data_IF_007968893885
#
_entry.id   IF_007968893885
#
_cell.length_a   1.000
_cell.length_b   1.000
_cell.length_c   1.000
_cell.angle_alpha   90.00
_cell.angle_beta   90.00
_cell.angle_gamma   90.00
#
_symmetry.space_group_name_H-M   'P 1'
#
loop_
_entity.id
_entity.type
_entity.pdbx_description
1 polymer ?
#
# COMPACT_ATOMS: atom_id res chain seq x y z
N UNK A 1 28.85 7.20 54.56
CA UNK A 1 29.66 6.52 55.54
C UNK A 1 30.49 5.73 54.71
N UNK A 2 31.93 5.82 54.55
CA UNK A 2 33.17 5.20 54.23
C UNK A 2 33.30 3.85 54.33
N UNK A 3 33.50 3.01 53.65
CA UNK A 3 32.93 1.93 54.00
C UNK A 3 34.90 1.02 54.28
N UNK A 4 35.41 1.58 54.99
CA UNK A 4 36.89 1.35 54.95
C UNK A 4 37.26 0.40 56.29
N UNK A 5 35.74 0.68 57.35
CA UNK A 5 36.67 -0.14 58.14
C UNK A 5 35.12 -0.85 59.81
N UNK A 6 34.31 -1.89 58.65
CA UNK A 6 34.01 -2.83 59.39
C UNK A 6 34.80 -4.08 59.57
N UNK A 7 35.05 -4.28 60.92
CA UNK A 7 35.94 -4.94 61.13
C UNK A 7 35.21 -6.04 61.28
N UNK A 8 36.07 -7.64 60.03
CA UNK A 8 35.84 -8.94 60.01
C UNK A 8 35.15 -9.44 61.12
N UNK A 9 34.05 -9.95 60.98
CA UNK A 9 33.39 -10.44 62.65
C UNK A 9 33.86 -12.41 62.13
N UNK A 10 34.20 -12.34 63.26
CA UNK A 10 34.74 -14.59 63.08
C UNK A 10 33.40 -15.13 64.02
N UNK A 11 32.59 -15.82 62.91
CA UNK A 11 31.30 -16.52 63.30
C UNK A 11 31.73 -17.51 64.37
N UNK A 12 30.28 -18.15 65.23
CA UNK A 12 30.74 -19.16 65.93
C UNK A 12 30.06 -20.13 65.44
N UNK A 13 30.36 -21.39 65.35
CA UNK A 13 30.64 -22.30 64.88
C UNK A 13 29.10 -23.16 64.57
N UNK A 14 27.98 -22.57 65.34
CA UNK A 14 26.62 -22.54 65.34
C UNK A 14 26.04 -21.32 63.96
N UNK A 15 27.01 -20.40 64.04
CA UNK A 15 26.64 -19.10 62.97
C UNK A 15 27.36 -19.30 61.92
N UNK A 16 28.35 -20.24 61.66
CA UNK A 16 28.81 -19.92 60.34
C UNK A 16 27.74 -21.14 59.41
N UNK A 17 27.29 -22.67 60.14
CA UNK A 17 26.33 -23.31 59.55
C UNK A 17 25.01 -22.49 59.23
N UNK A 18 24.49 -22.15 60.12
CA UNK A 18 23.20 -21.24 59.31
C UNK A 18 23.69 -19.66 58.25
N UNK A 19 24.87 -19.51 58.64
CA UNK A 19 25.18 -18.58 57.05
C UNK A 19 25.44 -19.19 55.85
N UNK A 20 26.18 -20.41 56.25
CA UNK A 20 25.99 -21.26 55.11
C UNK A 20 24.85 -22.00 54.22
N UNK A 21 24.02 -22.28 55.08
CA UNK A 21 22.40 -22.64 54.86
C UNK A 21 21.56 -21.67 53.91
N UNK A 22 21.95 -20.14 54.92
CA UNK A 22 21.58 -19.01 54.15
C UNK A 22 21.89 -18.56 52.74
N UNK A 23 23.20 -18.39 52.38
CA UNK A 23 23.83 -18.67 51.22
C UNK A 23 23.44 -19.41 50.18
N UNK A 24 23.60 -20.76 50.60
CA UNK A 24 23.19 -21.44 49.58
C UNK A 24 21.68 -21.80 49.12
N UNK A 25 20.70 -21.06 50.09
CA UNK A 25 19.67 -20.80 49.79
C UNK A 25 19.32 -19.71 48.31
N UNK A 26 19.78 -18.40 49.15
CA UNK A 26 19.84 -17.24 47.85
C UNK A 26 20.70 -17.76 46.91
N UNK A 27 21.83 -18.45 47.12
CA UNK A 27 22.58 -18.72 45.79
C UNK A 27 21.86 -19.52 44.75
N UNK A 28 21.10 -20.67 44.62
CA UNK A 28 19.99 -21.23 44.16
C UNK A 28 19.08 -20.71 43.84
N UNK A 29 18.49 -20.03 44.56
CA UNK A 29 17.38 -19.34 44.07
C UNK A 29 18.31 -18.02 42.78
N UNK A 30 19.35 -17.25 42.76
CA UNK A 30 19.81 -16.73 41.79
C UNK A 30 20.28 -17.33 40.50
N UNK A 31 20.63 -18.28 40.90
CA UNK A 31 21.10 -19.65 39.87
C UNK A 31 19.86 -19.90 39.28
N UNK A 32 19.44 -20.20 39.53
CA UNK A 32 17.78 -20.58 38.84
C UNK A 32 17.42 -19.76 38.19
N UNK A 33 17.29 -17.92 39.00
CA UNK A 33 16.60 -16.94 37.86
C UNK A 33 17.82 -16.42 36.68
N UNK A 34 18.63 -16.96 37.03
CA UNK A 34 19.74 -16.82 36.01
C UNK A 34 19.42 -18.13 34.58
N UNK A 35 19.81 -19.12 35.22
CA UNK A 35 19.40 -20.26 34.29
C UNK A 35 17.75 -20.04 33.60
N UNK A 36 17.08 -19.68 33.68
CA UNK A 36 15.57 -18.75 33.24
C UNK A 36 15.91 -17.28 31.95
N UNK A 37 16.95 -16.77 32.66
CA UNK A 37 17.57 -15.26 32.00
C UNK A 37 18.41 -15.90 30.67
N UNK A 38 19.33 -17.02 30.92
CA UNK A 38 19.94 -17.86 29.73
C UNK A 38 18.88 -18.55 28.65
N UNK A 39 17.87 -19.10 29.26
CA UNK A 39 17.29 -19.66 28.26
C UNK A 39 16.08 -18.73 27.54
N UNK A 40 15.96 -17.62 28.07
CA UNK A 40 15.50 -16.29 27.85
C UNK A 40 16.34 -15.93 26.13
N UNK A 41 17.26 -16.05 26.64
CA UNK A 41 18.95 -15.73 25.69
C UNK A 41 19.14 -16.30 24.25
N UNK A 42 18.75 -17.61 24.94
CA UNK A 42 18.81 -18.69 23.52
C UNK A 42 17.47 -18.71 22.83
N UNK A 43 16.53 -18.09 23.56
CA UNK A 43 15.27 -18.12 22.62
C UNK A 43 15.44 -16.88 21.69
N UNK A 44 16.25 -15.86 21.87
CA UNK A 44 15.77 -14.76 21.23
C UNK A 44 16.95 -15.24 19.85
N UNK A 45 18.04 -16.13 20.37
CA UNK A 45 18.60 -16.44 18.58
C UNK A 45 17.64 -17.65 17.51
N UNK A 46 16.77 -17.64 18.04
CA UNK A 46 15.24 -18.08 17.01
C UNK A 46 14.67 -17.70 16.61
N UNK A 47 14.87 -15.84 17.25
CA UNK A 47 13.63 -15.10 16.38
C UNK A 47 14.30 -15.14 14.92
N UNK A 48 13.01 -16.11 13.99
CA UNK A 48 13.33 -15.68 12.53
C UNK A 48 12.46 -14.06 12.68
N UNK A 49 12.73 -13.45 11.51
CA UNK A 49 12.35 -12.04 10.78
C UNK A 49 10.84 -12.00 11.28
N UNK A 50 10.24 -12.41 12.06
CA UNK A 50 9.22 -11.78 12.64
C UNK A 50 8.87 -10.87 13.97
N UNK A 51 8.12 -9.85 13.67
CA UNK A 51 8.24 -8.32 14.44
C UNK A 51 7.37 -9.15 16.36
N UNK A 52 6.11 -10.06 15.77
CA UNK A 52 5.56 -10.35 17.00
C UNK A 52 6.56 -11.23 17.54
N UNK A 53 7.12 -11.81 17.46
CA UNK A 53 8.22 -12.90 17.96
C UNK A 53 9.45 -12.32 18.72
N UNK A 54 10.28 -10.86 18.22
CA UNK A 54 11.29 -10.67 18.67
C UNK A 54 9.99 -9.28 19.98
N UNK A 55 9.22 -8.87 19.88
CA UNK A 55 8.54 -8.17 20.91
C UNK A 55 8.08 -9.49 22.11
N UNK A 56 7.89 -10.41 21.73
CA UNK A 56 7.64 -11.53 22.86
C UNK A 56 9.07 -11.66 23.43
N UNK A 57 10.04 -12.16 23.14
CA UNK A 57 11.08 -12.40 23.41
C UNK A 57 12.13 -11.44 24.26
N UNK A 58 11.86 -10.22 23.61
CA UNK A 58 12.03 -9.10 23.88
C UNK A 58 11.33 -8.78 25.73
N UNK A 59 9.81 -8.85 25.42
CA UNK A 59 9.08 -8.56 26.82
C UNK A 59 9.42 -9.77 27.55
N UNK A 60 10.11 -10.88 27.17
CA UNK A 60 10.71 -11.97 28.06
C UNK A 60 11.83 -11.85 28.86
N UNK A 61 12.77 -11.58 28.41
CA UNK A 61 13.84 -11.63 28.68
C UNK A 61 13.78 -10.19 29.78
N UNK A 62 12.89 -9.10 29.32
CA UNK A 62 12.76 -8.29 30.46
C UNK A 62 12.29 -8.29 31.69
N UNK A 63 11.16 -9.36 31.47
CA UNK A 63 10.74 -9.66 32.86
C UNK A 63 11.75 -10.67 33.71
N UNK A 64 12.29 -11.93 33.16
CA UNK A 64 13.07 -12.86 33.87
C UNK A 64 14.63 -12.18 34.38
N UNK A 65 14.92 -11.18 33.53
CA UNK A 65 16.36 -10.37 33.44
C UNK A 65 15.75 -9.44 34.94
N UNK A 66 14.60 -9.07 34.94
CA UNK A 66 14.30 -8.36 36.66
C UNK A 66 13.83 -9.15 37.65
N UNK A 67 13.21 -10.50 37.57
CA UNK A 67 13.32 -11.33 38.62
C UNK A 67 14.55 -11.66 39.27
N UNK A 68 15.86 -11.91 38.08
CA UNK A 68 17.22 -12.13 38.80
C UNK A 68 17.75 -10.97 38.99
N UNK A 69 17.33 -9.57 38.51
CA UNK A 69 18.07 -8.38 39.28
C UNK A 69 17.49 -8.72 41.12
N UNK A 70 16.14 -9.02 41.26
CA UNK A 70 15.66 -8.98 42.67
C UNK A 70 16.22 -10.08 43.23
N UNK A 71 16.78 -11.27 43.08
CA UNK A 71 17.12 -12.57 43.76
C UNK A 71 18.48 -12.04 43.95
N UNK A 72 19.42 -11.79 43.11
CA UNK A 72 20.44 -10.94 43.06
C UNK A 72 21.12 -9.94 44.44
N UNK A 73 19.82 -8.73 44.24
CA UNK A 73 19.92 -7.61 45.35
C UNK A 73 19.70 -8.55 46.30
N UNK A 74 18.44 -9.32 47.15
CA UNK A 74 18.20 -9.99 47.90
C UNK A 74 19.41 -10.83 48.69
N UNK A 75 20.04 -11.31 47.50
CA UNK A 75 21.52 -12.08 48.17
C UNK A 75 22.44 -11.13 48.52
N UNK A 76 22.33 -10.39 47.88
CA UNK A 76 23.73 -8.67 48.01
C UNK A 76 22.91 -8.32 49.71
N UNK A 77 22.31 -8.03 49.77
CA UNK A 77 21.49 -6.93 50.59
C UNK A 77 21.69 -8.30 51.96
N UNK A 78 22.13 -9.45 52.20
CA UNK A 78 22.18 -10.57 52.90
C UNK A 78 23.98 -10.71 53.09
N UNK A 79 24.69 -10.54 52.42
CA UNK A 79 26.61 -10.77 52.24
C UNK A 79 26.74 -9.23 52.98
N UNK A 80 26.16 -8.01 52.41
CA UNK A 80 26.31 -6.77 53.18
C UNK A 80 26.70 -6.77 54.67
N UNK A 81 25.12 -7.40 54.91
CA UNK A 81 24.72 -7.92 56.80
C UNK A 81 25.99 -8.82 57.50
N UNK A 82 26.49 -9.40 56.65
CA UNK A 82 27.27 -10.78 57.71
C UNK A 82 28.44 -9.66 58.17
N UNK A 83 29.33 -9.18 57.11
CA UNK A 83 30.38 -8.72 57.56
C UNK A 83 31.49 -9.57 57.99
N UNK A 84 31.27 -10.72 56.89
CA UNK A 84 32.91 -11.99 56.97
C UNK A 84 33.69 -11.49 55.88
N UNK A 85 34.55 -12.28 55.52
CA UNK A 85 35.70 -12.06 54.76
C UNK A 85 35.23 -13.13 53.66
N UNK A 86 34.14 -14.35 54.45
CA UNK A 86 33.61 -15.32 53.19
C UNK A 86 32.58 -14.30 52.44
N UNK A 87 31.96 -13.45 52.90
CA UNK A 87 30.55 -12.77 52.55
C UNK A 87 31.22 -11.69 51.54
N UNK A 88 32.61 -11.18 51.88
CA UNK A 88 32.83 -10.31 50.89
C UNK A 88 33.48 -10.62 49.60
N UNK A 89 33.81 -12.19 50.09
CA UNK A 89 34.58 -12.74 48.38
C UNK A 89 33.24 -13.14 47.91
N UNK A 90 32.38 -13.59 48.06
CA UNK A 90 30.58 -14.25 47.78
C UNK A 90 30.32 -12.82 47.41
N UNK A 91 30.28 -11.76 47.61
CA UNK A 91 30.04 -10.31 46.77
C UNK A 91 30.69 -10.12 46.38
N UNK A 92 31.84 -10.64 45.67
CA UNK A 92 32.90 -9.96 44.16
C UNK A 92 32.43 -10.62 43.53
N UNK A 93 32.48 -12.17 43.43
CA UNK A 93 31.33 -13.41 42.72
C UNK A 93 30.59 -13.03 42.19
N UNK A 94 29.31 -12.72 42.93
CA UNK A 94 28.02 -12.58 42.82
C UNK A 94 28.20 -10.74 41.95
N UNK A 95 29.09 -9.86 41.92
CA UNK A 95 28.91 -8.46 41.19
C UNK A 95 29.81 -8.79 39.96
N UNK A 96 30.64 -9.74 39.90
CA UNK A 96 31.56 -10.26 38.12
C UNK A 96 30.16 -11.02 38.07
N UNK A 97 29.05 -11.98 38.29
CA UNK A 97 28.31 -12.67 37.36
C UNK A 97 26.92 -11.58 37.02
N UNK A 98 26.45 -10.70 38.17
CA UNK A 98 25.78 -9.75 37.46
C UNK A 98 26.19 -8.82 36.68
N UNK A 99 26.98 -8.76 36.79
CA UNK A 99 28.31 -7.39 35.44
C UNK A 99 28.36 -8.39 33.85
N UNK A 100 28.33 -9.17 34.01
CA UNK A 100 28.28 -10.23 32.98
C UNK A 100 27.19 -10.98 31.95
N UNK A 101 25.95 -10.98 33.41
CA UNK A 101 24.69 -11.13 33.07
C UNK A 101 23.97 -9.66 32.18
N UNK A 102 24.43 -8.73 32.81
CA UNK A 102 23.79 -7.50 32.54
C UNK A 102 24.59 -7.21 31.13
N UNK A 103 25.88 -7.46 30.77
CA UNK A 103 26.29 -6.89 29.73
C UNK A 103 25.45 -7.77 28.49
N UNK A 104 25.39 -9.25 28.57
CA UNK A 104 24.66 -10.20 27.70
C UNK A 104 23.24 -9.39 27.06
N UNK A 105 22.68 -9.30 28.59
CA UNK A 105 21.23 -9.19 28.21
C UNK A 105 21.36 -7.37 27.30
N UNK A 106 22.34 -6.65 27.80
CA UNK A 106 21.94 -5.37 26.86
C UNK A 106 22.84 -5.72 25.63
N UNK A 107 23.65 -6.42 25.34
CA UNK A 107 23.97 -6.78 23.83
C UNK A 107 22.89 -7.24 23.11
N UNK A 108 22.01 -8.65 23.80
CA UNK A 108 20.79 -8.82 23.24
C UNK A 108 20.04 -8.01 23.15
N UNK A 109 19.52 -7.16 23.79
CA UNK A 109 18.32 -5.89 23.56
C UNK A 109 18.65 -5.37 22.35
N UNK A 110 19.91 -4.63 22.42
CA UNK A 110 20.85 -4.00 21.28
C UNK A 110 20.59 -4.64 19.89
N UNK A 111 20.79 -5.83 19.39
CA UNK A 111 20.54 -6.53 18.37
C UNK A 111 19.22 -6.83 17.81
N UNK A 112 18.23 -7.00 18.89
CA UNK A 112 17.00 -7.58 18.83
C UNK A 112 16.32 -5.92 17.96
N UNK A 113 16.50 -4.68 19.06
CA UNK A 113 16.27 -3.48 18.38
C UNK A 113 16.68 -3.29 16.94
N UNK A 114 18.25 -3.54 16.66
CA UNK A 114 18.45 -4.05 14.97
C UNK A 114 18.01 -4.83 13.91
N UNK A 115 17.94 -5.30 14.51
CA UNK A 115 16.95 -6.50 13.44
C UNK A 115 15.21 -6.24 13.42
N UNK A 116 14.85 -5.71 14.27
CA UNK A 116 13.53 -4.93 13.89
C UNK A 116 13.43 -3.83 13.62
N UNK A 117 14.25 -2.52 13.20
CA UNK A 117 14.71 -1.78 12.37
C UNK A 117 15.01 -2.21 10.98
N UNK A 118 15.69 -3.29 10.88
CA UNK A 118 15.65 -3.98 9.51
C UNK A 118 14.77 -4.04 8.88
N UNK A 119 14.06 -4.79 9.88
CA UNK A 119 12.62 -5.33 9.15
C UNK A 119 11.39 -4.47 8.45
N UNK A 120 11.59 -3.37 9.16
CA UNK A 120 11.09 -2.72 8.95
C UNK A 120 11.44 -1.14 7.67
N UNK A 121 12.69 -1.17 7.49
CA UNK A 121 13.52 -0.61 6.49
C UNK A 121 13.20 -1.54 5.26
N UNK A 122 12.96 -3.10 5.01
CA UNK A 122 12.39 -3.44 4.22
C UNK A 122 11.47 -3.95 3.86
N UNK A 123 10.66 -3.48 4.81
CA UNK A 123 9.24 -3.79 4.59
C UNK A 123 8.68 -2.18 3.79
N UNK A 124 9.32 -0.96 4.46
CA UNK A 124 9.77 0.32 3.57
C UNK A 124 10.00 0.15 2.25
N UNK A 125 10.84 -0.32 1.87
CA UNK A 125 11.31 -0.41 0.21
C UNK A 125 10.24 -1.31 -0.34
N UNK A 126 10.32 -2.96 0.19
CA UNK A 126 8.94 -3.37 -0.31
C UNK A 126 7.83 -2.75 -0.87
N UNK A 127 7.23 -2.34 0.06
CA UNK A 127 5.90 -1.02 0.19
C UNK A 127 6.06 -0.33 -1.21
N UNK A 128 7.42 0.13 -1.29
CA UNK A 128 7.99 1.49 -2.04
C UNK A 128 7.78 0.83 -3.73
N UNK A 129 7.90 -0.17 -3.57
CA UNK A 129 8.26 -0.98 -4.71
C UNK A 129 7.59 -1.71 -5.61
N UNK A 130 6.55 -2.14 -4.65
CA UNK A 130 4.89 -2.40 -4.97
C UNK A 130 3.80 -1.29 -5.45
N UNK A 131 4.29 0.12 -5.13
CA UNK A 131 3.72 1.31 -5.35
C UNK A 131 4.86 1.75 -7.01
N UNK A 132 5.31 1.72 -7.03
CA UNK A 132 6.26 2.07 -8.25
C UNK A 132 5.57 1.35 -9.36
N UNK A 133 5.60 -0.07 -9.13
CA UNK A 133 5.45 -1.43 -10.12
C UNK A 133 3.90 -1.28 -10.06
N UNK A 134 3.08 -0.56 -9.35
CA UNK A 134 1.65 -0.30 -9.95
C UNK A 134 1.32 0.82 -10.81
N UNK A 135 2.25 2.02 -9.62
CA UNK A 135 2.04 3.51 -11.26
C UNK A 135 3.24 2.98 -12.81
N UNK A 136 3.84 1.98 -12.74
CA UNK A 136 4.14 1.87 -13.91
C UNK A 136 2.98 1.07 -14.52
N UNK A 137 2.25 -0.03 -14.48
CA UNK A 137 1.58 -0.73 -14.73
C UNK A 137 0.12 0.05 -15.03
N UNK A 138 -0.83 0.85 -14.12
CA UNK A 138 -1.14 1.87 -14.88
C UNK A 138 -0.74 2.83 -15.79
N UNK A 139 0.52 3.55 -15.99
CA UNK A 139 0.79 4.22 -16.69
C UNK A 139 1.15 3.59 -17.94
N UNK A 140 1.34 2.25 -18.34
CA UNK A 140 1.21 1.81 -19.71
C UNK A 140 -0.22 0.88 -19.99
N UNK A 141 -1.19 0.77 -19.18
CA UNK A 141 -2.30 0.63 -19.66
C UNK A 141 -3.06 2.05 -20.25
N UNK A 142 -2.55 3.19 -19.33
CA UNK A 142 -3.17 4.20 -20.37
C UNK A 142 -3.17 4.24 -21.22
N UNK A 143 -1.50 3.94 -21.88
CA UNK A 143 -0.64 4.29 -22.64
C UNK A 143 -1.45 3.42 -24.39
N UNK A 144 -1.44 2.33 -23.63
CA UNK A 144 -2.64 1.38 -24.59
C UNK A 144 -3.73 2.07 -24.81
N UNK A 145 -4.18 1.91 -23.78
CA UNK A 145 -5.72 3.02 -24.31
C UNK A 145 -5.97 4.07 -25.35
N UNK A 146 -4.44 4.99 -25.03
CA UNK A 146 -4.21 6.44 -26.07
C UNK A 146 -3.90 5.79 -27.71
N UNK A 147 -2.96 4.87 -27.53
CA UNK A 147 -2.92 4.00 -28.94
C UNK A 147 -4.23 3.69 -29.65
N UNK A 148 -5.14 2.89 -28.87
CA UNK A 148 -6.30 2.23 -29.05
C UNK A 148 -7.51 3.71 -29.62
N UNK A 149 -6.92 4.83 -29.37
CA UNK A 149 -8.01 5.53 -29.13
C UNK A 149 -7.54 6.74 -30.77
N UNK A 150 -6.62 6.89 -31.02
CA UNK A 150 -5.86 6.85 -31.82
C UNK A 150 -6.42 5.94 -33.29
N UNK A 151 -6.30 4.63 -33.34
CA UNK A 151 -5.97 3.70 -34.23
C UNK A 151 -7.73 4.12 -34.04
N UNK A 152 -8.63 3.89 -33.33
CA UNK A 152 -10.00 4.42 -33.52
C UNK A 152 -10.18 5.88 -34.60
N UNK A 153 -9.70 6.61 -34.38
CA UNK A 153 -10.13 8.05 -34.71
C UNK A 153 -8.95 7.83 -36.74
N UNK A 154 -8.20 7.18 -37.06
CA UNK A 154 -7.40 6.83 -38.08
C UNK A 154 -8.60 6.15 -38.68
N UNK A 155 -9.18 5.31 -38.06
CA UNK A 155 -10.81 3.99 -38.91
C UNK A 155 -11.07 5.13 -39.55
N UNK A 156 -11.95 6.33 -38.48
CA UNK A 156 -13.00 7.46 -39.02
C UNK A 156 -12.52 7.64 -39.99
N UNK A 157 -10.71 8.55 -40.42
CA UNK A 157 -10.64 8.88 -41.29
C UNK A 157 -10.71 8.67 -42.53
N UNK A 158 -10.19 6.87 -42.47
CA UNK A 158 -9.91 6.08 -43.86
C UNK A 158 -11.53 5.96 -44.40
N UNK A 159 -12.39 5.71 -43.49
CA UNK A 159 -14.08 5.64 -44.22
C UNK A 159 -14.33 6.95 -44.15
N UNK A 160 -14.16 7.72 -44.11
CA UNK A 160 -14.41 9.23 -44.76
C UNK A 160 -13.77 9.65 -46.09
N UNK A 161 -12.48 9.41 -45.76
CA UNK A 161 -11.57 9.19 -47.32
C UNK A 161 -11.87 8.54 -48.42
N UNK A 162 -12.55 6.76 -48.07
CA UNK A 162 -13.51 5.73 -48.85
C UNK A 162 -14.51 6.37 -49.24
N UNK A 163 -15.55 6.76 -48.22
CA UNK A 163 -16.40 7.50 -49.09
C UNK A 163 -16.68 9.05 -49.56
N UNK A 164 -15.21 9.50 -49.57
CA UNK A 164 -15.13 10.43 -50.76
C UNK A 164 -14.71 10.17 -52.14
N UNK A 165 -13.65 9.17 -52.06
CA UNK A 165 -13.13 8.60 -53.36
C UNK A 165 -14.18 7.97 -54.53
N UNK A 166 -15.78 6.71 -53.34
CA UNK A 166 -16.82 6.69 -54.05
C UNK A 166 -17.97 7.69 -54.61
N UNK A 167 -17.45 8.87 -53.92
CA UNK A 167 -18.49 9.70 -54.83
C UNK A 167 -17.79 10.55 -55.82
N UNK A 168 -16.73 10.26 -56.19
CA UNK A 168 -15.51 10.82 -56.99
C UNK A 168 -15.82 10.07 -58.27
N UNK A 169 -15.71 8.82 -57.85
CA UNK A 169 -15.99 7.62 -59.11
C UNK A 169 -17.26 7.81 -59.66
N UNK A 170 -18.19 7.68 -58.75
CA UNK A 170 -19.50 8.09 -59.20
C UNK A 170 -19.94 8.99 -60.24
N UNK A 171 -19.65 10.40 -59.53
CA UNK A 171 -19.34 11.58 -60.32
C UNK A 171 -18.65 11.54 -61.76
N UNK A 172 -17.54 10.72 -62.06
CA UNK A 172 -16.79 10.47 -63.13
C UNK A 172 -17.78 9.55 -64.30
N UNK A 173 -18.22 8.67 -63.72
CA UNK A 173 -19.13 7.80 -64.12
C UNK A 173 -20.55 8.58 -64.96
N UNK A 174 -20.94 9.10 -64.07
CA UNK A 174 -21.90 10.10 -64.49
C UNK A 174 -21.25 11.10 -65.38
N UNK A 175 -19.91 11.98 -65.66
CA UNK A 175 -19.80 12.88 -66.29
C UNK A 175 -19.25 11.97 -67.52
N UNK A 176 -19.06 10.30 -67.13
CA UNK A 176 -18.56 10.11 -68.93
C UNK A 176 -19.88 9.48 -69.33
N UNK A 177 -20.58 8.70 -68.64
CA UNK A 177 -22.29 8.81 -69.12
C UNK A 177 -23.10 9.83 -69.87
N UNK A 178 -22.65 11.23 -69.42
CA UNK A 178 -23.67 12.60 -69.93
C UNK A 178 -22.34 12.57 -71.52
N UNK A 179 -21.43 12.54 -71.49
CA UNK A 179 -20.37 12.09 -72.20
C UNK A 179 -21.06 11.30 -73.76
N UNK A 180 -21.40 10.83 -73.45
CA UNK A 180 -21.75 9.20 -74.35
C UNK A 180 -23.14 9.88 -75.18
N UNK A 181 -23.83 10.48 -74.08
CA UNK A 181 -25.45 11.19 -74.46
C UNK A 181 -25.43 12.45 -75.30
N UNK A 182 -23.93 12.96 -75.40
CA UNK A 182 -23.87 14.12 -76.45
C UNK A 182 -23.24 13.50 -77.88
N UNK A 183 -23.70 12.51 -78.18
CA UNK A 183 -22.79 11.89 -79.82
C UNK A 183 -23.99 11.23 -80.60
N UNK A 184 -25.29 10.44 -80.01
CA UNK A 184 -26.17 10.18 -80.74
C UNK A 184 -27.81 10.58 -79.92
N UNK A 185 -28.38 11.59 -80.30
CA UNK A 185 -29.50 11.42 -80.81
C UNK A 185 -30.40 12.71 -81.35
N UNK A 186 -30.18 13.23 -82.31
CA UNK A 186 -31.24 14.20 -82.97
C UNK A 186 -32.65 13.56 -82.74
N UNK A 187 -33.31 14.35 -81.89
CA UNK A 187 -34.71 14.12 -81.03
C UNK A 187 -35.06 15.24 -82.44
N UNK A 188 -36.01 14.95 -83.49
CA UNK A 188 -37.40 15.26 -83.85
C UNK A 188 -38.22 15.82 -82.86
N UNK A 189 -37.97 17.10 -82.22
CA UNK A 189 -39.03 17.78 -81.20
C UNK A 189 -40.20 17.60 -82.35
N UNK A 190 -41.41 17.62 -82.16
CA UNK A 190 -42.53 18.32 -82.72
C UNK A 190 -42.97 19.52 -82.32
N UNK A 191 -42.36 20.88 -82.66
CA UNK A 191 -42.75 22.37 -82.94
C UNK A 191 -44.07 22.40 -82.33
N UNK A 192 -44.56 21.95 -81.34
CA UNK A 192 -45.63 22.24 -81.16
C UNK A 192 -45.93 23.88 -80.35
N UNK A 193 -46.85 24.71 -80.97
CA UNK A 193 -46.63 26.50 -81.01
C UNK A 193 -47.13 26.74 -79.48
N UNK A 194 -46.94 28.09 -78.73
CA UNK A 194 -47.24 28.19 -78.05
C UNK A 194 -48.19 28.43 -77.18
N UNK A 195 -49.40 28.35 -78.26
CA UNK A 195 -50.75 28.75 -77.98
C UNK A 195 -51.63 27.87 -77.82
N UNK A 196 -50.71 26.42 -78.28
CA UNK A 196 -51.59 25.42 -78.35
C UNK A 196 -51.56 24.39 -76.49
N UNK A 197 -50.59 25.14 -75.89
CA UNK A 197 -50.14 24.51 -74.47
C UNK A 197 -51.15 25.39 -73.33
N UNK A 198 -51.60 26.55 -73.21
CA UNK A 198 -52.32 27.10 -72.61
C UNK A 198 -53.70 27.45 -72.72
N UNK A 199 -54.28 26.07 -73.90
CA UNK A 199 -55.65 26.14 -74.10
C UNK A 199 -56.26 24.96 -73.63
N UNK A 200 -55.34 23.62 -73.06
CA UNK A 200 -55.54 22.57 -72.14
C UNK A 200 -55.43 22.53 -70.93
N UNK A 201 -54.95 23.33 -70.53
CA UNK A 201 -54.22 23.42 -69.05
C UNK A 201 -55.08 23.88 -67.71
N UNK A 202 -56.14 24.86 -68.58
CA UNK A 202 -57.18 25.78 -67.97
C UNK A 202 -58.41 25.30 -67.53
N UNK A 203 -58.36 23.77 -68.26
CA UNK A 203 -60.10 23.27 -68.33
C UNK A 203 -59.90 22.38 -67.02
N UNK A 204 -59.20 22.05 -66.66
CA UNK A 204 -59.26 20.64 -65.30
C UNK A 204 -58.55 21.35 -64.11
N UNK A 205 -57.99 22.35 -64.05
CA UNK A 205 -57.52 22.79 -62.62
C UNK A 205 -57.07 24.74 -62.21
N UNK A 206 -57.87 25.24 -62.40
CA UNK A 206 -57.18 26.87 -62.32
C UNK A 206 -57.11 26.89 -60.82
N UNK A 207 -56.49 27.62 -60.06
CA UNK A 207 -55.32 28.24 -59.09
C UNK A 207 -56.54 28.25 -57.95
N UNK A 208 -55.59 27.70 -56.74
CA UNK A 208 -56.07 28.27 -55.23
C UNK A 208 -54.87 28.17 -54.78
N UNK A 209 -53.64 29.05 -54.94
CA UNK A 209 -52.85 29.09 -53.87
C UNK A 209 -52.62 29.57 -52.68
N UNK A 210 -52.91 28.59 -51.56
CA UNK A 210 -53.10 29.06 -49.63
C UNK A 210 -51.90 27.55 -49.31
N UNK A 211 -50.84 28.66 -48.74
CA UNK A 211 -49.69 27.86 -48.32
C UNK A 211 -50.28 28.24 -46.83
N UNK A 212 -50.04 26.52 -46.24
CA UNK A 212 -50.13 26.35 -44.93
C UNK A 212 -48.96 26.22 -44.27
N UNK A 213 -48.51 26.51 -43.37
CA UNK A 213 -47.76 26.32 -42.39
C UNK A 213 -48.14 25.25 -41.67
N UNK A 214 -47.15 24.60 -41.37
CA UNK A 214 -47.33 23.15 -40.59
C UNK A 214 -45.97 23.22 -39.71
N UNK A 215 -46.25 23.56 -38.63
CA UNK A 215 -45.47 23.33 -37.39
C UNK A 215 -45.34 22.07 -37.17
N UNK A 216 -43.99 21.45 -37.18
CA UNK A 216 -43.87 19.96 -36.59
C UNK A 216 -43.37 19.77 -35.67
N UNK A 217 -43.18 18.93 -34.85
CA UNK A 217 -43.59 18.96 -33.19
C UNK A 217 -41.61 18.61 -32.99
N UNK A 218 -41.16 19.14 -31.92
CA UNK A 218 -39.78 18.98 -31.00
C UNK A 218 -40.06 17.70 -30.83
N UNK A 219 -39.15 16.45 -30.81
CA UNK A 219 -39.31 15.56 -30.12
C UNK A 219 -37.39 15.77 -29.21
N UNK A 220 -37.86 16.15 -28.40
CA UNK A 220 -37.01 15.99 -27.43
C UNK A 220 -36.17 14.30 -26.76
N UNK A 221 -35.15 14.27 -27.25
CA UNK A 221 -34.63 12.90 -26.68
C UNK A 221 -33.19 13.42 -26.15
N UNK A 222 -33.05 12.38 -25.00
CA UNK A 222 -32.16 13.22 -23.60
C UNK A 222 -30.21 12.29 -24.10
N UNK A 223 -30.21 13.41 -23.86
CA UNK A 223 -28.21 13.18 -23.43
C UNK A 223 -27.85 12.26 -22.26
N UNK A 224 -27.27 11.06 -22.32
CA UNK A 224 -26.78 10.65 -20.78
C UNK A 224 -25.83 11.15 -20.57
N UNK A 225 -25.85 11.82 -19.17
CA UNK A 225 -24.72 12.22 -18.10
C UNK A 225 -24.08 10.83 -17.99
N UNK A 226 -22.47 11.12 -18.27
CA UNK A 226 -21.94 9.92 -17.26
C UNK A 226 -21.15 10.39 -16.06
N UNK A 227 -21.49 9.35 -14.86
CA UNK A 227 -21.30 9.35 -13.82
C UNK A 227 -20.01 9.98 -13.66
N UNK A 228 -19.05 10.76 -12.87
CA UNK A 228 -17.96 10.87 -11.86
C UNK A 228 -17.95 10.67 -10.69
N UNK A 229 -17.77 9.77 -10.39
CA UNK A 229 -17.38 9.56 -9.07
C UNK A 229 -15.52 10.06 -8.89
N UNK A 230 -15.62 10.79 -7.33
CA UNK A 230 -14.27 11.44 -6.58
C UNK A 230 -14.69 11.45 -5.47
N UNK A 231 -14.79 10.91 -4.42
CA UNK A 231 -13.53 10.65 -2.98
C UNK A 231 -14.34 11.72 -2.75
N UNK A 232 -14.02 11.28 -1.11
CA UNK A 232 -13.09 11.96 -0.17
C UNK A 232 -14.18 13.14 0.33
N UNK A 233 -14.51 13.63 2.00
CA UNK A 233 -13.64 13.19 3.16
C UNK A 233 -14.55 12.93 4.49
N UNK A 234 -14.68 12.25 5.43
CA UNK A 234 -15.88 12.31 6.38
C UNK A 234 -15.04 12.86 7.55
N UNK A 235 -15.91 13.83 8.55
CA UNK A 235 -15.30 14.79 9.32
C UNK A 235 -16.19 14.22 10.77
N UNK A 236 -15.25 13.86 11.47
CA UNK A 236 -15.52 13.46 12.78
C UNK A 236 -16.30 14.43 13.87
N UNK A 237 -17.51 14.00 14.10
CA UNK A 237 -18.11 14.71 16.11
C UNK A 237 -17.10 15.24 16.80
N UNK A 238 -17.18 16.26 17.28
CA UNK A 238 -16.21 16.63 18.98
C UNK A 238 -18.02 17.34 19.43
N UNK A 239 -18.36 16.18 20.14
CA UNK A 239 -18.83 16.41 21.24
C UNK A 239 -18.31 17.68 22.47
N UNK A 240 -18.68 18.81 22.47
CA UNK A 240 -18.26 19.27 23.92
C UNK A 240 -19.47 19.82 24.58
#
# INVERSE_FOLDING_TARGET
>A
MSAEDRRIRKLTPKGLVMFNEQCEQLKSKTDETLAEVEDALVTSGTCAKDFQKIREVERLISVKFKDFCISSEDYKKYLLSQSTEEAVNLLNELEVSMNKCFSIVKRTSDELKETKFELLETLSHVSSNVSSFQRAKAQAERAKLELIKREGELLKQKTDIEAKISIVRQEKEIISAEADFTEEEKIDLPIYSREQMTSAFILKYGPSFRVRRTTTCSTRDNIPRSKTVDTNVGKWRTSV
#
